data_IF_266082901588
#
_entry.id   IF_266082901588
#
_cell.length_a   1.000
_cell.length_b   1.000
_cell.length_c   1.000
_cell.angle_alpha   90.00
_cell.angle_beta   90.00
_cell.angle_gamma   90.00
#
_symmetry.space_group_name_H-M   'P 1'
#
loop_
_entity.id
_entity.type
_entity.pdbx_description
1 polymer ?
#
# COMPACT_ATOMS: atom_id res chain seq x y z
N UNK A 1 -33.72 19.37 -2.91
CA UNK A 1 -33.90 17.79 -3.02
C UNK A 1 -32.77 16.97 -4.34
N UNK A 2 -32.68 17.86 -5.10
CA UNK A 2 -31.81 17.22 -6.23
C UNK A 2 -30.19 17.28 -5.85
N UNK A 3 -29.55 17.92 -5.03
CA UNK A 3 -28.16 18.24 -4.59
C UNK A 3 -28.08 17.29 -3.60
N UNK A 4 -28.70 17.09 -2.30
CA UNK A 4 -28.56 15.93 -1.62
C UNK A 4 -28.45 14.53 -1.88
N UNK A 5 -29.15 14.04 -3.22
CA UNK A 5 -28.88 13.12 -4.23
C UNK A 5 -27.77 12.88 -4.66
N UNK A 6 -27.42 13.82 -5.14
CA UNK A 6 -26.24 13.93 -6.04
C UNK A 6 -24.55 13.82 -5.05
N UNK A 7 -24.77 14.04 -3.64
CA UNK A 7 -23.58 14.24 -2.69
C UNK A 7 -24.04 12.43 -2.23
N UNK A 8 -24.73 11.96 -1.70
CA UNK A 8 -25.44 10.91 -1.77
C UNK A 8 -24.65 9.95 -2.45
N UNK A 9 -24.74 10.08 -3.58
CA UNK A 9 -24.35 9.52 -5.05
C UNK A 9 -22.82 9.36 -5.23
N UNK A 10 -21.99 10.54 -4.59
CA UNK A 10 -20.38 10.70 -4.57
C UNK A 10 -20.04 9.91 -3.48
N UNK A 11 -20.72 10.03 -2.16
CA UNK A 11 -20.39 9.59 -0.86
C UNK A 11 -20.38 7.80 -1.26
N UNK A 12 -21.45 7.44 -1.78
CA UNK A 12 -21.92 6.11 -2.14
C UNK A 12 -20.46 5.69 -2.96
N UNK A 13 -20.72 6.35 -3.88
CA UNK A 13 -18.98 6.33 -5.02
C UNK A 13 -17.86 5.70 -4.34
N UNK A 14 -17.56 6.68 -3.61
CA UNK A 14 -16.41 6.71 -2.67
C UNK A 14 -15.88 5.28 -1.73
N UNK A 15 -17.57 5.02 -1.27
CA UNK A 15 -17.63 3.80 -0.41
C UNK A 15 -17.44 2.26 -0.92
N UNK A 16 -18.07 2.62 -2.32
CA UNK A 16 -17.96 1.13 -3.03
C UNK A 16 -16.70 1.22 -3.83
N UNK A 17 -15.85 2.13 -3.87
CA UNK A 17 -14.46 2.19 -4.68
C UNK A 17 -13.46 1.70 -3.48
N UNK A 18 -14.04 2.15 -2.11
CA UNK A 18 -12.95 1.81 -1.07
C UNK A 18 -12.89 0.29 -0.93
N UNK A 19 -14.16 -0.37 -1.08
CA UNK A 19 -14.67 -1.66 -0.61
C UNK A 19 -14.25 -2.45 -1.94
N UNK A 20 -14.03 -1.91 -3.33
CA UNK A 20 -12.97 -2.83 -4.33
C UNK A 20 -11.80 -2.48 -4.24
N UNK A 21 -11.21 -1.49 -3.83
CA UNK A 21 -9.77 -0.72 -3.71
C UNK A 21 -8.96 -2.03 -3.44
N UNK A 22 -9.38 -2.74 -2.42
CA UNK A 22 -8.64 -3.86 -1.63
C UNK A 22 -8.03 -5.28 -2.56
N UNK A 23 -9.43 -5.54 -3.78
CA UNK A 23 -9.56 -6.37 -4.25
C UNK A 23 -8.26 -6.27 -5.94
N UNK A 24 -8.39 -4.89 -5.80
CA UNK A 24 -7.47 -4.37 -6.98
C UNK A 24 -6.37 -4.52 -6.72
N UNK A 25 -6.09 -3.94 -5.58
CA UNK A 25 -4.52 -3.80 -4.96
C UNK A 25 -3.85 -5.12 -5.14
N UNK A 26 -4.91 -6.53 -4.55
CA UNK A 26 -4.52 -7.66 -4.18
C UNK A 26 -3.93 -8.25 -5.25
N UNK A 27 -5.15 -8.09 -6.60
CA UNK A 27 -5.02 -8.70 -7.93
C UNK A 27 -3.56 -7.94 -8.48
N UNK A 28 -3.16 -6.81 -8.24
CA UNK A 28 -2.26 -6.00 -9.02
C UNK A 28 -1.08 -6.37 -8.18
N UNK A 29 -0.72 -6.84 -7.18
CA UNK A 29 0.31 -7.13 -6.23
C UNK A 29 0.44 -9.02 -7.02
N UNK A 30 -0.53 -9.33 -6.86
CA UNK A 30 -0.76 -10.92 -7.61
C UNK A 30 0.37 -11.17 -9.32
N UNK A 31 0.12 -9.86 -10.33
CA UNK A 31 -0.07 -10.18 -11.74
C UNK A 31 1.81 -8.99 -11.20
N UNK A 32 1.79 -8.14 -10.46
CA UNK A 32 3.33 -8.27 -10.59
C UNK A 32 4.47 -9.20 -10.17
N UNK A 33 3.84 -10.31 -9.39
CA UNK A 33 4.81 -11.38 -8.75
C UNK A 33 4.88 -12.21 -9.58
N UNK A 34 4.29 -12.32 -10.97
CA UNK A 34 4.17 -12.80 -12.54
C UNK A 34 4.76 -11.96 -13.15
N UNK A 35 4.87 -11.13 -13.18
CA UNK A 35 5.93 -10.31 -14.07
C UNK A 35 6.79 -9.93 -13.32
N UNK A 36 7.68 -11.20 -12.39
CA UNK A 36 8.90 -10.67 -11.48
C UNK A 36 9.18 -9.60 -11.21
N UNK A 37 8.48 -8.75 -10.92
CA UNK A 37 8.23 -7.34 -9.91
C UNK A 37 8.48 -7.37 -8.58
N UNK A 38 9.35 -8.14 -7.80
CA UNK A 38 9.04 -8.68 -6.44
C UNK A 38 8.64 -6.93 -5.60
N UNK A 39 9.45 -6.06 -5.81
CA UNK A 39 9.32 -4.85 -5.00
C UNK A 39 8.03 -4.40 -5.36
N UNK A 40 7.56 -3.95 -6.27
CA UNK A 40 6.40 -3.40 -6.83
C UNK A 40 5.22 -4.34 -6.17
N UNK A 41 5.40 -5.62 -6.75
CA UNK A 41 4.71 -6.56 -5.72
C UNK A 41 4.26 -6.34 -4.15
N UNK A 42 5.40 -6.69 -3.80
CA UNK A 42 5.24 -6.20 -2.36
C UNK A 42 4.51 -4.74 -2.16
N UNK A 43 4.84 -3.64 -2.57
CA UNK A 43 4.26 -2.40 -2.05
C UNK A 43 2.73 -2.43 -2.64
N UNK A 44 2.14 -3.38 -3.34
CA UNK A 44 0.63 -3.30 -3.75
C UNK A 44 0.58 -4.28 -2.27
N UNK A 45 0.89 -5.02 -2.05
CA UNK A 45 -0.02 -5.61 -0.70
C UNK A 45 0.43 -5.08 0.50
N UNK A 46 1.74 -4.43 0.60
CA UNK A 46 1.97 -3.54 1.81
C UNK A 46 0.63 -2.52 2.02
N UNK A 47 -0.03 -2.14 0.33
CA UNK A 47 -1.23 -1.01 0.63
C UNK A 47 -2.56 -1.47 1.29
N UNK A 48 -2.68 -3.15 0.72
CA UNK A 48 -3.70 -3.78 1.50
C UNK A 48 -3.70 -3.54 2.96
N UNK A 49 -2.87 -4.09 3.22
CA UNK A 49 -2.35 -4.11 4.87
C UNK A 49 -1.88 -2.82 5.77
N UNK A 50 -1.94 -1.79 5.05
CA UNK A 50 -1.80 -0.80 6.22
C UNK A 50 -3.25 0.09 5.40
N UNK A 51 -3.61 0.36 4.62
CA UNK A 51 -5.21 1.04 4.19
C UNK A 51 -6.09 0.21 4.03
N UNK A 52 -6.46 -1.05 3.75
CA UNK A 52 -7.47 -2.00 3.94
C UNK A 52 -7.39 -2.98 5.25
N UNK A 53 -7.06 -2.59 6.00
CA UNK A 53 -6.64 -3.83 7.65
C UNK A 53 -7.66 -4.90 7.53
N UNK A 54 -8.81 -4.58 7.53
CA UNK A 54 -10.10 -5.62 7.64
C UNK A 54 -10.20 -6.03 6.44
N UNK A 55 -9.64 -6.08 5.45
CA UNK A 55 -10.08 -6.82 4.25
C UNK A 55 -9.33 -8.35 4.20
N UNK A 56 -10.27 -9.01 3.78
CA UNK A 56 -9.75 -10.32 3.77
C UNK A 56 -8.53 -11.19 3.09
N UNK A 57 -7.81 -10.16 2.13
CA UNK A 57 -6.75 -10.62 1.87
C UNK A 57 -5.36 -10.00 2.60
N UNK A 58 -5.56 -9.08 3.89
CA UNK A 58 -4.64 -9.27 4.70
C UNK A 58 -3.60 -10.03 5.15
N UNK A 59 -4.04 -11.52 5.30
CA UNK A 59 -3.46 -11.98 6.12
C UNK A 59 -2.67 -13.02 5.00
N UNK A 60 -3.16 -13.12 3.69
CA UNK A 60 -2.60 -14.04 2.71
C UNK A 60 -2.06 -12.67 2.08
N UNK A 61 -1.96 -11.38 1.92
CA UNK A 61 -1.00 -10.20 1.22
C UNK A 61 0.57 -10.34 2.64
N UNK A 62 -0.05 -10.41 3.82
CA UNK A 62 1.37 -11.06 4.72
C UNK A 62 2.30 -11.69 4.48
N UNK A 63 1.31 -13.29 4.14
CA UNK A 63 2.19 -14.76 3.38
C UNK A 63 2.97 -14.30 2.40
N UNK A 64 2.47 -13.69 0.93
CA UNK A 64 2.99 -13.23 0.41
C UNK A 64 3.98 -12.37 0.14
N UNK A 65 3.96 -11.54 0.95
CA UNK A 65 4.99 -10.70 1.36
C UNK A 65 6.38 -10.46 2.27
N UNK A 66 5.78 -12.02 2.82
CA UNK A 66 6.94 -12.45 3.43
C UNK A 66 7.61 -13.38 2.36
N UNK A 67 7.23 -14.29 1.76
CA UNK A 67 7.56 -15.06 0.21
C UNK A 67 8.45 -14.14 -0.44
N UNK A 68 8.10 -13.33 -0.17
CA UNK A 68 8.68 -12.72 -1.85
C UNK A 68 10.44 -11.88 -0.68
N UNK A 69 10.15 -11.37 0.57
CA UNK A 69 11.04 -10.74 1.59
C UNK A 69 12.10 -12.73 1.28
N UNK A 70 11.98 -13.76 0.97
CA UNK A 70 12.49 -14.92 1.64
C UNK A 70 12.89 -15.23 0.05
N UNK A 71 12.37 -14.79 -0.95
CA UNK A 71 12.62 -14.95 -2.30
C UNK A 71 14.08 -14.10 -2.69
N UNK A 72 13.97 -12.59 -2.50
CA UNK A 72 14.71 -12.09 -3.16
C UNK A 72 15.53 -11.08 -1.74
N UNK A 73 17.09 -11.86 -1.86
CA UNK A 73 18.01 -10.92 -1.04
C UNK A 73 18.45 -9.40 -1.88
N UNK A 74 17.94 -9.12 -3.01
CA UNK A 74 17.78 -8.08 -3.74
C UNK A 74 16.68 -7.16 -2.75
N UNK A 75 15.52 -7.73 -2.61
CA UNK A 75 14.18 -6.65 -2.16
C UNK A 75 14.58 -6.45 -0.88
N UNK A 76 15.08 -7.12 0.58
CA UNK A 76 15.71 -6.68 1.41
C UNK A 76 16.58 -5.23 1.33
N UNK A 77 17.49 -5.61 0.34
CA UNK A 77 18.35 -4.45 -0.19
C UNK A 77 17.43 -3.09 -0.48
N UNK A 78 16.32 -3.51 -1.12
CA UNK A 78 15.87 -2.25 -2.00
C UNK A 78 14.82 -2.00 -0.59
N UNK A 79 14.22 -2.16 0.15
CA UNK A 79 13.57 -2.34 1.30
C UNK A 79 14.43 -1.39 2.54
N UNK A 80 15.45 -2.30 2.63
CA UNK A 80 16.05 -1.26 3.64
C UNK A 80 16.51 -0.08 3.17
N UNK A 81 17.30 0.22 2.21
CA UNK A 81 18.00 1.90 1.50
C UNK A 81 16.32 2.71 1.88
N UNK A 82 15.20 2.28 0.83
CA UNK A 82 13.65 3.11 1.37
C UNK A 82 13.80 3.67 2.66
N UNK A 83 13.97 2.23 3.36
CA UNK A 83 13.56 2.60 5.38
C UNK A 83 14.36 3.75 5.53
N UNK A 84 15.74 3.92 5.17
CA UNK A 84 16.55 4.44 5.57
C UNK A 84 16.52 5.94 4.76
N UNK A 85 16.01 6.29 3.50
CA UNK A 85 15.66 7.22 3.12
C UNK A 85 14.61 8.27 3.75
N UNK A 86 13.81 7.46 4.42
CA UNK A 86 12.50 7.91 4.86
C UNK A 86 12.66 8.51 6.03
N UNK A 87 13.80 7.59 6.47
CA UNK A 87 14.20 8.41 8.08
C UNK A 87 15.00 9.46 7.82
N UNK A 88 15.77 9.64 6.77
CA UNK A 88 16.77 11.11 6.72
C UNK A 88 15.36 12.37 6.01
N UNK A 89 14.61 11.76 5.58
CA UNK A 89 13.56 12.74 5.36
C UNK A 89 13.16 13.30 6.31
N UNK A 90 12.42 11.84 7.56
CA UNK A 90 11.79 12.82 8.57
C UNK A 90 12.65 13.41 9.58
N UNK A 91 13.87 12.83 9.58
CA UNK A 91 14.87 13.85 10.62
C UNK A 91 14.85 15.15 10.15
N UNK A 92 15.09 15.21 8.83
CA UNK A 92 15.22 16.54 8.18
C UNK A 92 13.91 17.78 8.28
N UNK A 93 12.52 16.74 8.13
CA UNK A 93 11.50 17.48 8.49
C UNK A 93 11.86 18.60 9.47
N UNK A 94 11.75 17.37 10.43
CA UNK A 94 11.88 17.45 12.19
C UNK A 94 12.79 18.76 12.61
N UNK A 95 13.96 18.24 12.15
CA UNK A 95 14.93 19.66 11.90
C UNK A 95 14.42 21.06 11.73
N UNK A 96 14.21 21.12 10.05
CA UNK A 96 13.30 22.54 9.78
C UNK A 96 12.38 22.92 10.60
N UNK A 97 11.01 22.15 10.89
CA UNK A 97 10.24 22.47 12.20
C UNK A 97 10.81 22.64 12.92
N UNK A 98 11.78 22.64 14.11
CA UNK A 98 11.83 22.52 15.28
C UNK A 98 12.67 24.29 14.72
N UNK A 99 12.82 24.84 13.77
CA UNK A 99 13.43 25.84 14.09
C UNK A 99 12.61 27.06 13.29
N UNK A 100 11.22 26.93 13.26
CA UNK A 100 10.24 27.68 13.02
C UNK A 100 9.68 27.60 14.28
#
# INVERSE_FOLDING_TARGET
>A
MFMKHVMVFFILLGIIGYFFADHIFYWQGDFMVRMQYDTAAYEAYERIVKYYPESKFVEDSRKKMAALRAKGGDLNKALSRKEQELKKEQESRQKTESFR
#
